data_IF_356693707365
#
_entry.id   IF_356693707365
#
_cell.length_a   1.000
_cell.length_b   1.000
_cell.length_c   1.000
_cell.angle_alpha   90.00
_cell.angle_beta   90.00
_cell.angle_gamma   90.00
#
_symmetry.space_group_name_H-M   'P 1'
#
loop_
_entity.id
_entity.type
_entity.pdbx_description
1 polymer ?
#
# COMPACT_ATOMS: atom_id res chain seq x y z
N UNK A 1 26.65 -13.04 -14.81
CA UNK A 1 25.34 -12.57 -14.46
C UNK A 1 24.46 -13.21 -15.55
N UNK A 2 24.15 -14.17 -15.59
CA UNK A 2 22.90 -13.91 -16.83
C UNK A 2 21.74 -15.20 -16.08
N UNK A 3 21.61 -16.05 -14.85
CA UNK A 3 20.88 -16.62 -14.48
C UNK A 3 19.87 -15.91 -13.95
N UNK A 4 19.49 -14.85 -13.78
CA UNK A 4 18.82 -13.74 -12.83
C UNK A 4 17.22 -13.13 -13.72
N UNK A 5 17.31 -13.97 -14.97
CA UNK A 5 16.20 -13.05 -15.32
C UNK A 5 15.57 -14.52 -16.32
N UNK A 6 15.88 -15.48 -15.87
CA UNK A 6 15.37 -17.14 -16.19
C UNK A 6 13.84 -16.84 -15.59
N UNK A 7 12.97 -17.65 -16.75
CA UNK A 7 11.63 -17.73 -16.26
C UNK A 7 11.66 -18.56 -14.49
N UNK A 8 12.26 -19.31 -14.64
CA UNK A 8 12.29 -19.79 -12.93
C UNK A 8 12.72 -19.10 -12.09
N UNK A 9 13.88 -18.58 -12.25
CA UNK A 9 14.11 -16.72 -11.27
C UNK A 9 13.48 -16.16 -11.18
N UNK A 10 12.57 -15.53 -12.31
CA UNK A 10 11.39 -14.50 -11.66
C UNK A 10 10.20 -15.75 -11.42
N UNK A 11 10.10 -16.92 -11.77
CA UNK A 11 8.55 -17.60 -10.49
C UNK A 11 9.31 -17.33 -9.16
N UNK A 12 10.29 -17.39 -8.65
CA UNK A 12 10.93 -18.10 -7.89
C UNK A 12 11.29 -16.49 -6.74
N UNK A 13 11.15 -15.57 -7.85
CA UNK A 13 10.98 -14.41 -6.73
C UNK A 13 9.53 -13.76 -6.64
N UNK A 14 8.74 -14.19 -7.40
CA UNK A 14 6.97 -13.75 -7.06
C UNK A 14 6.49 -14.23 -6.36
N UNK A 15 6.89 -15.99 -5.81
CA UNK A 15 6.83 -16.70 -4.80
C UNK A 15 7.21 -16.37 -3.74
N UNK A 16 8.43 -15.83 -3.41
CA UNK A 16 9.16 -15.19 -1.95
C UNK A 16 8.58 -13.84 -1.57
N UNK A 17 8.16 -13.09 -2.60
CA UNK A 17 7.22 -11.60 -2.69
C UNK A 17 6.24 -12.22 -1.93
N UNK A 18 4.93 -13.05 -2.74
CA UNK A 18 3.60 -13.88 -2.27
C UNK A 18 3.76 -13.96 -0.78
N UNK A 19 4.90 -15.05 -0.40
CA UNK A 19 4.77 -15.55 0.73
C UNK A 19 4.93 -14.86 2.16
N UNK A 20 6.09 -13.65 1.78
CA UNK A 20 6.49 -11.99 2.36
C UNK A 20 5.17 -11.76 3.11
N UNK A 21 4.33 -11.24 1.85
CA UNK A 21 3.34 -10.62 1.82
C UNK A 21 1.97 -11.35 3.16
N UNK A 22 1.99 -13.02 2.07
CA UNK A 22 1.16 -13.86 3.12
C UNK A 22 1.41 -13.37 4.71
N UNK A 23 2.93 -13.74 5.23
CA UNK A 23 3.16 -13.40 6.23
C UNK A 23 3.14 -12.27 7.15
N UNK A 24 3.50 -11.07 6.32
CA UNK A 24 3.02 -10.14 6.95
C UNK A 24 1.97 -9.52 7.71
N UNK A 25 0.55 -9.88 6.60
CA UNK A 25 -0.83 -10.24 7.21
C UNK A 25 -1.06 -11.16 8.04
N UNK A 26 -0.72 -12.27 8.15
CA UNK A 26 -0.93 -13.77 8.89
C UNK A 26 -0.42 -12.72 10.72
N UNK A 27 1.05 -12.40 10.68
CA UNK A 27 1.66 -11.18 11.78
C UNK A 27 1.38 -9.98 12.35
N UNK A 28 -0.19 -9.88 11.72
CA UNK A 28 -0.69 -8.53 11.69
C UNK A 28 -0.20 -7.24 11.97
N UNK A 29 1.36 -7.22 10.95
CA UNK A 29 1.93 -6.37 10.63
C UNK A 29 1.72 -4.96 9.84
N UNK A 30 0.57 -5.96 8.75
CA UNK A 30 -0.15 -5.10 7.17
C UNK A 30 -1.71 -5.58 7.80
N UNK A 31 -2.29 -4.61 7.65
CA UNK A 31 -4.06 -4.68 7.50
C UNK A 31 -4.07 -4.11 5.97
N UNK A 32 -4.99 -5.41 5.26
CA UNK A 32 -5.64 -5.03 4.23
C UNK A 32 -6.91 -4.44 4.70
N UNK A 33 -7.63 -3.20 3.67
CA UNK A 33 -9.08 -3.06 4.24
C UNK A 33 -9.55 -2.84 3.02
N UNK A 34 -11.14 -2.46 2.73
CA UNK A 34 -11.87 -2.41 1.80
C UNK A 34 -13.00 -1.24 2.30
N UNK A 35 -13.14 -0.25 1.85
CA UNK A 35 -13.90 0.43 1.78
C UNK A 35 -14.95 0.79 0.43
N UNK A 36 -16.44 1.01 1.27
CA UNK A 36 -17.23 1.23 0.10
C UNK A 36 -17.80 3.20 0.17
N UNK A 37 -17.84 4.00 -0.63
CA UNK A 37 -18.31 5.30 0.11
C UNK A 37 -18.60 5.54 -1.47
N UNK A 38 -19.32 7.37 -1.05
CA UNK A 38 -19.94 7.89 -2.03
C UNK A 38 -18.69 8.04 -2.93
N UNK A 39 -19.36 7.79 -5.01
CA UNK A 39 -18.20 8.21 -5.98
C UNK A 39 -17.45 9.82 -5.70
N UNK A 40 -18.24 10.52 -5.61
CA UNK A 40 -17.82 11.96 -5.55
C UNK A 40 -16.71 12.41 -4.25
N UNK A 41 -16.87 11.50 -2.98
CA UNK A 41 -16.45 11.61 -1.66
C UNK A 41 -14.75 10.64 -2.63
N UNK A 42 -15.31 9.72 -2.81
CA UNK A 42 -13.88 8.84 -3.78
C UNK A 42 -12.83 9.34 -4.39
N UNK A 43 -13.16 10.23 -5.07
CA UNK A 43 -12.67 11.13 -6.35
C UNK A 43 -11.76 11.94 -5.47
N UNK A 44 -12.27 12.34 -4.51
CA UNK A 44 -11.64 13.92 -3.98
C UNK A 44 -10.84 13.17 -2.87
N UNK A 45 -10.81 11.80 -2.03
CA UNK A 45 -10.16 11.32 -1.17
C UNK A 45 -8.71 11.32 -2.74
N UNK A 46 -9.03 10.65 -3.73
CA UNK A 46 -8.21 10.22 -3.98
C UNK A 46 -6.37 11.59 -4.95
N UNK A 47 -7.49 12.67 -4.99
CA UNK A 47 -7.12 13.48 -5.74
C UNK A 47 -5.95 14.57 -4.24
N UNK A 48 -7.00 14.50 -3.18
CA UNK A 48 -5.84 14.91 -2.34
C UNK A 48 -4.58 13.65 -1.67
N UNK A 49 -5.03 12.39 -1.90
CA UNK A 49 -3.55 11.54 -2.03
C UNK A 49 -3.04 11.76 -3.18
N UNK A 50 -3.14 12.42 -3.99
CA UNK A 50 -2.31 12.25 -5.33
C UNK A 50 -1.42 13.96 -4.68
N UNK A 51 -2.25 15.29 -4.47
CA UNK A 51 -1.48 16.03 -3.98
C UNK A 51 -0.53 15.64 -2.73
N UNK A 52 -0.64 15.31 -1.70
CA UNK A 52 0.09 14.71 -0.97
C UNK A 52 1.48 13.90 -1.11
N UNK A 53 1.41 13.73 -2.63
CA UNK A 53 2.30 12.89 -3.10
C UNK A 53 2.44 10.98 -2.34
N UNK A 54 3.45 10.33 -3.01
CA UNK A 54 4.10 9.28 -2.71
C UNK A 54 3.44 8.03 -3.03
N UNK A 55 3.56 7.03 -2.51
CA UNK A 55 2.41 5.85 -2.33
C UNK A 55 1.69 5.65 -1.42
N UNK A 56 0.35 5.19 -1.96
CA UNK A 56 -0.94 5.41 -1.72
C UNK A 56 -1.20 5.25 -0.09
N UNK A 57 -0.60 4.09 0.27
CA UNK A 57 0.01 4.19 1.85
C UNK A 57 0.45 5.32 3.01
N UNK A 58 1.24 5.78 2.21
CA UNK A 58 2.43 6.63 2.96
C UNK A 58 1.32 7.89 2.94
N UNK A 59 0.61 8.36 1.63
CA UNK A 59 -0.18 9.51 1.81
C UNK A 59 -1.32 9.14 2.70
N UNK A 60 -2.13 8.53 2.62
CA UNK A 60 -2.87 8.26 4.15
C UNK A 60 -2.55 8.25 5.18
N UNK A 61 -0.87 7.30 5.72
CA UNK A 61 -0.16 8.01 6.81
C UNK A 61 -0.13 9.67 7.02
N UNK A 62 0.34 10.38 5.91
CA UNK A 62 0.34 11.69 6.49
C UNK A 62 -0.26 12.23 6.61
N UNK A 63 -1.83 11.50 6.33
CA UNK A 63 -3.15 12.54 6.06
C UNK A 63 -3.29 11.75 8.06
N UNK A 64 -3.21 11.01 8.39
CA UNK A 64 -3.66 10.59 9.67
C UNK A 64 -2.65 11.58 10.34
N UNK A 65 -1.51 11.87 10.44
CA UNK A 65 -0.57 12.67 10.96
C UNK A 65 -1.02 14.37 10.98
N UNK A 66 -1.72 14.85 9.82
CA UNK A 66 -1.99 16.45 9.30
C UNK A 66 -3.68 16.06 10.50
N UNK A 67 -3.96 15.34 10.32
CA UNK A 67 -5.72 15.55 11.13
C UNK A 67 -5.52 15.38 12.87
N UNK A 68 -4.42 14.49 13.15
CA UNK A 68 -3.95 14.43 14.82
C UNK A 68 -3.48 15.91 15.25
N UNK A 69 -2.41 16.42 14.47
CA UNK A 69 -1.74 17.96 14.66
C UNK A 69 -2.85 18.76 14.31
N UNK A 70 -3.64 18.98 13.95
CA UNK A 70 -5.21 19.93 13.57
C UNK A 70 -6.09 20.19 14.94
N UNK A 71 -6.09 18.82 15.48
CA UNK A 71 -6.76 18.44 16.94
C UNK A 71 -5.96 18.33 17.87
N UNK A 72 -4.62 19.15 18.23
CA UNK A 72 -4.33 19.65 18.94
C UNK A 72 -4.04 21.09 19.04
#
# INVERSE_FOLDING_TARGET
>A
MANSMTEHSRKLRSKTANEYNKRMLAEGKVKQFSVRMETPVADEFVAILAEIGGKKAEAIKKLCEIYRQHQA
#
